data_IF_843634510653
#
_entry.id   IF_843634510653
#
_cell.length_a   1.000
_cell.length_b   1.000
_cell.length_c   1.000
_cell.angle_alpha   90.00
_cell.angle_beta   90.00
_cell.angle_gamma   90.00
#
_symmetry.space_group_name_H-M   'P 1'
#
loop_
_entity.id
_entity.type
_entity.pdbx_description
1 polymer ?
#
# COMPACT_ATOMS: atom_id res chain seq x y z
N UNK A 1 -21.57 47.52 5.20
CA UNK A 1 -22.97 46.37 5.48
C UNK A 1 -22.30 45.64 4.55
N UNK A 2 -22.01 44.48 4.87
CA UNK A 2 -21.60 43.17 5.16
C UNK A 2 -22.24 42.19 4.02
N UNK A 3 -21.95 41.34 3.08
CA UNK A 3 -22.96 40.72 1.76
C UNK A 3 -22.32 39.28 2.21
N UNK A 4 -23.98 38.49 2.20
CA UNK A 4 -23.29 37.11 2.66
C UNK A 4 -23.21 36.14 1.25
N UNK A 5 -22.54 35.37 0.89
CA UNK A 5 -22.45 34.55 -0.42
C UNK A 5 -22.48 33.37 0.32
N UNK A 6 -23.34 32.72 -0.87
CA UNK A 6 -23.36 31.19 -0.41
C UNK A 6 -22.75 30.02 -1.77
N UNK A 7 -22.04 29.26 -1.60
CA UNK A 7 -21.56 28.62 -2.66
C UNK A 7 -22.26 27.41 -2.33
N UNK A 8 -22.18 26.37 -3.38
CA UNK A 8 -22.38 25.14 -3.21
C UNK A 8 -21.32 24.32 -4.33
N UNK A 9 -20.58 23.49 -3.17
CA UNK A 9 -19.87 22.85 -2.86
C UNK A 9 -20.43 20.83 -3.37
N UNK A 10 -21.56 20.87 -3.59
CA UNK A 10 -21.78 19.53 -3.32
C UNK A 10 -21.11 18.16 -4.24
N UNK A 11 -21.17 19.27 -5.75
CA UNK A 11 -20.52 18.33 -7.20
C UNK A 11 -18.75 18.08 -6.09
N UNK A 12 -18.33 19.19 -6.19
CA UNK A 12 -16.43 19.34 -5.97
C UNK A 12 -16.18 18.39 -4.85
N UNK A 13 -17.43 18.04 -3.54
CA UNK A 13 -17.13 16.95 -2.59
C UNK A 13 -17.27 15.56 -3.08
N UNK A 14 -18.12 15.31 -3.99
CA UNK A 14 -18.45 14.08 -4.75
C UNK A 14 -17.09 13.67 -5.50
N UNK A 15 -16.46 14.69 -6.31
CA UNK A 15 -15.47 14.77 -7.08
C UNK A 15 -14.71 14.58 -6.11
N UNK A 16 -13.89 15.01 -5.26
CA UNK A 16 -13.17 15.02 -4.30
C UNK A 16 -12.87 13.68 -3.26
N UNK A 17 -14.08 12.89 -3.07
CA UNK A 17 -14.45 11.93 -3.01
C UNK A 17 -14.01 10.76 -3.49
N UNK A 18 -14.44 10.31 -4.87
CA UNK A 18 -14.08 9.95 -6.08
C UNK A 18 -12.49 9.64 -6.29
N UNK A 19 -12.43 10.68 -6.12
CA UNK A 19 -10.45 11.01 -6.37
C UNK A 19 -10.12 10.32 -5.06
N UNK A 20 -9.82 10.69 -4.10
CA UNK A 20 -9.73 9.94 -2.73
C UNK A 20 -9.69 8.18 -2.95
N UNK A 21 -10.97 8.11 -3.15
CA UNK A 21 -11.04 6.76 -3.08
C UNK A 21 -10.41 5.65 -4.56
N UNK A 22 -10.02 6.15 -5.21
CA UNK A 22 -9.16 6.03 -6.87
C UNK A 22 -7.73 6.03 -6.50
N UNK A 23 -7.20 7.32 -5.70
CA UNK A 23 -5.95 7.11 -4.92
C UNK A 23 -5.73 6.18 -4.04
N UNK A 24 -6.19 5.91 -3.43
CA UNK A 24 -6.36 4.59 -2.66
C UNK A 24 -5.91 3.28 -2.72
N UNK A 25 -6.65 3.18 -3.82
CA UNK A 25 -7.05 1.96 -4.33
C UNK A 25 -6.02 1.30 -5.17
N UNK A 26 -5.45 2.88 -5.95
CA UNK A 26 -4.04 2.69 -6.77
C UNK A 26 -2.74 2.34 -6.14
N UNK A 27 -2.47 2.70 -4.95
CA UNK A 27 -2.04 3.12 -3.98
C UNK A 27 -1.64 1.89 -3.50
N UNK A 28 -2.90 1.18 -3.32
CA UNK A 28 -2.57 0.26 -1.55
C UNK A 28 -2.38 -1.53 -2.71
N UNK A 29 -2.86 -1.01 -3.80
CA UNK A 29 -2.42 -2.79 -4.84
C UNK A 29 -1.06 -2.66 -5.85
N UNK A 30 -0.39 -1.01 -5.98
CA UNK A 30 0.99 -1.37 -6.50
C UNK A 30 1.71 -1.44 -4.98
N UNK A 31 1.71 -0.63 -4.01
CA UNK A 31 2.41 -1.17 -2.66
C UNK A 31 2.63 -2.81 -2.38
N UNK A 32 1.59 -3.66 -2.65
CA UNK A 32 1.22 -4.81 -2.02
C UNK A 32 1.91 -5.67 -3.41
N UNK A 33 2.36 -4.70 -4.44
CA UNK A 33 3.24 -5.75 -5.40
C UNK A 33 4.65 -5.74 -5.06
N UNK A 34 4.40 -4.60 -4.83
CA UNK A 34 5.74 -3.70 -4.71
C UNK A 34 6.42 -4.31 -3.54
N UNK A 35 5.75 -4.65 -2.18
CA UNK A 35 6.44 -5.15 -1.23
C UNK A 35 6.73 -6.60 -1.51
N UNK A 36 6.10 -7.52 -2.11
CA UNK A 36 6.22 -8.70 -2.58
C UNK A 36 8.07 -9.19 -1.98
N UNK A 37 8.51 -8.72 -3.34
CA UNK A 37 10.15 -8.88 -3.19
C UNK A 37 11.14 -9.41 -1.49
N UNK A 38 10.06 -8.39 -0.88
CA UNK A 38 10.98 -7.91 0.98
C UNK A 38 10.50 -9.30 1.34
N UNK A 39 8.92 -10.17 1.34
CA UNK A 39 8.28 -10.75 1.94
C UNK A 39 9.59 -12.10 1.94
N UNK A 40 9.69 -12.80 2.77
CA UNK A 40 11.00 -14.28 3.17
C UNK A 40 9.88 -14.96 2.25
N UNK A 41 10.83 -15.70 1.09
CA UNK A 41 10.28 -17.05 0.62
C UNK A 41 10.90 -17.99 1.23
N UNK A 42 11.47 -19.24 1.79
CA UNK A 42 11.95 -20.70 1.82
C UNK A 42 10.82 -21.79 1.20
N UNK A 43 9.89 -22.03 1.36
CA UNK A 43 8.81 -22.69 0.90
C UNK A 43 7.60 -21.94 1.16
N UNK A 44 6.41 -22.51 0.07
CA UNK A 44 4.65 -21.72 0.34
C UNK A 44 4.54 -20.74 -0.25
N UNK A 45 3.45 -19.46 -0.16
CA UNK A 45 3.39 -18.74 -1.14
C UNK A 45 2.77 -17.09 -0.16
N UNK A 46 3.69 -17.03 0.87
CA UNK A 46 3.20 -15.69 2.12
C UNK A 46 3.57 -14.69 1.06
N UNK A 47 4.08 -14.03 0.18
CA UNK A 47 4.13 -13.14 -0.59
C UNK A 47 2.44 -13.01 -1.47
N UNK A 48 1.86 -13.94 -1.17
CA UNK A 48 0.85 -14.12 -2.23
C UNK A 48 0.09 -14.30 -1.38
N UNK A 49 -0.22 -14.78 -0.11
CA UNK A 49 -1.08 -14.72 1.15
C UNK A 49 -1.46 -13.74 2.10
N UNK A 50 -1.92 -12.42 1.24
CA UNK A 50 -2.44 -11.25 1.93
C UNK A 50 -3.67 -10.81 1.50
N UNK A 51 -4.32 -10.19 1.69
CA UNK A 51 -5.76 -9.81 1.36
C UNK A 51 -5.79 -7.78 1.95
N UNK A 52 -6.03 -7.35 1.05
CA UNK A 52 -6.23 -6.10 0.95
C UNK A 52 -7.88 -5.52 1.56
N UNK A 53 -7.91 -5.04 2.89
CA UNK A 53 -8.88 -4.87 3.44
C UNK A 53 -8.88 -3.28 3.44
N UNK A 54 -10.76 -2.95 3.27
CA UNK A 54 -11.05 -0.84 2.83
C UNK A 54 -10.33 -0.48 2.01
N UNK A 55 -9.66 -1.01 0.92
CA UNK A 55 -8.49 -0.43 0.33
C UNK A 55 -7.77 0.53 0.90
N UNK A 56 -7.16 0.11 2.01
CA UNK A 56 -6.56 0.55 3.22
C UNK A 56 -4.94 -0.10 3.27
N UNK A 57 -5.41 -0.95 3.82
CA UNK A 57 -4.51 -2.14 4.92
C UNK A 57 -4.45 -3.56 4.31
N UNK A 58 -2.67 -3.48 4.26
CA UNK A 58 -2.62 -4.82 3.73
C UNK A 58 -2.46 -6.27 4.82
N UNK A 59 -3.58 -7.20 4.71
CA UNK A 59 -3.18 -7.85 5.97
C UNK A 59 -2.50 -9.53 5.86
N UNK A 60 -1.17 -10.09 6.17
CA UNK A 60 -0.80 -11.40 5.82
C UNK A 60 -1.60 -12.11 6.64
N UNK A 61 -1.65 -13.21 5.66
CA UNK A 61 -2.90 -14.67 6.49
C UNK A 61 -2.44 -15.60 6.89
N UNK A 62 -1.56 -15.47 6.52
CA UNK A 62 -0.57 -16.84 7.66
C UNK A 62 0.16 -16.73 8.92
N UNK A 63 -0.44 -17.95 9.68
CA UNK A 63 -0.36 -17.58 11.40
C UNK A 63 1.28 -17.17 11.33
N UNK A 64 2.23 -17.94 10.62
CA UNK A 64 4.32 -17.18 10.64
C UNK A 64 4.38 -16.23 10.36
N UNK A 65 3.13 -15.52 9.80
CA UNK A 65 3.64 -14.21 8.70
C UNK A 65 4.33 -13.63 9.85
N UNK A 66 3.97 -13.22 11.23
CA UNK A 66 4.02 -12.29 11.92
C UNK A 66 5.44 -12.73 12.64
N UNK A 67 5.81 -14.07 12.80
CA UNK A 67 7.06 -14.73 13.18
C UNK A 67 8.06 -13.61 12.43
N UNK A 68 8.08 -14.20 10.74
CA UNK A 68 8.93 -13.75 10.42
C UNK A 68 9.05 -12.16 9.71
N UNK A 69 8.00 -11.65 10.44
CA UNK A 69 7.52 -10.36 10.34
C UNK A 69 8.73 -9.05 11.35
N UNK A 70 8.70 -10.09 12.79
CA UNK A 70 9.56 -9.76 13.43
C UNK A 70 10.77 -10.66 13.81
N UNK A 71 11.27 -11.06 13.01
CA UNK A 71 12.35 -12.19 13.22
C UNK A 71 13.53 -11.34 12.47
N UNK A 72 14.04 -10.04 13.25
CA UNK A 72 15.24 -9.00 13.11
C UNK A 72 16.76 -10.05 13.07
N UNK A 73 16.60 -10.84 13.38
CA UNK A 73 18.11 -11.85 13.54
C UNK A 73 17.80 -13.49 12.88
N UNK A 74 16.89 -13.31 12.25
CA UNK A 74 16.71 -14.98 11.12
C UNK A 74 17.58 -14.52 9.91
N UNK A 75 18.23 -15.55 9.67
CA UNK A 75 18.59 -15.98 8.53
C UNK A 75 17.41 -16.11 7.51
N UNK A 76 17.58 -14.92 6.47
CA UNK A 76 16.13 -15.93 5.86
C UNK A 76 17.11 -15.82 4.12
N UNK A 77 16.46 -16.61 3.79
CA UNK A 77 16.75 -17.34 2.51
C UNK A 77 16.60 -16.08 0.88
N UNK A 78 17.79 -16.01 0.36
CA UNK A 78 17.78 -14.73 -0.81
C UNK A 78 17.74 -15.46 -2.32
N UNK A 79 17.11 -16.73 -2.15
CA UNK A 79 17.30 -17.23 -3.43
C UNK A 79 16.20 -17.01 -4.63
N UNK A 80 14.67 -17.05 -4.04
CA UNK A 80 13.73 -16.24 -4.63
C UNK A 80 13.72 -14.55 -4.50
N UNK A 81 13.89 -13.86 -3.58
CA UNK A 81 13.34 -12.77 -3.11
C UNK A 81 15.04 -12.24 -2.00
N UNK A 82 15.57 -11.67 -3.25
CA UNK A 82 16.60 -11.04 -2.65
C UNK A 82 16.48 -10.05 -2.15
N UNK A 83 15.59 -9.47 -1.56
CA UNK A 83 15.54 -8.24 -0.76
C UNK A 83 14.78 -8.90 0.23
N UNK A 84 14.30 -9.86 0.33
CA UNK A 84 13.84 -10.95 1.92
C UNK A 84 14.01 -10.38 3.50
N UNK A 85 13.17 -10.16 4.11
CA UNK A 85 13.88 -10.38 5.25
C UNK A 85 12.35 -9.45 6.48
N UNK A 86 12.69 -8.99 7.09
CA UNK A 86 12.02 -8.69 8.60
C UNK A 86 11.81 -7.16 8.21
N UNK A 87 10.12 -6.87 9.22
CA UNK A 87 10.05 -5.39 8.35
C UNK A 87 9.37 -4.89 7.06
N UNK A 88 9.08 -6.13 6.20
CA UNK A 88 9.03 -5.37 4.89
C UNK A 88 8.60 -4.53 3.95
N UNK A 89 7.62 -4.30 4.82
CA UNK A 89 6.45 -2.70 4.39
C UNK A 89 7.27 -1.45 4.73
N UNK A 90 8.46 -2.04 5.27
CA UNK A 90 8.78 -0.85 6.03
C UNK A 90 10.61 -0.19 5.11
N UNK A 91 11.01 -1.74 4.99
CA UNK A 91 11.89 -1.72 3.98
C UNK A 91 11.26 -1.35 2.32
N UNK A 92 10.40 -1.44 1.92
CA UNK A 92 9.63 -1.30 0.67
C UNK A 92 9.29 -0.05 0.39
N UNK A 93 8.46 0.67 1.56
CA UNK A 93 8.36 2.62 1.53
C UNK A 93 9.67 2.56 1.62
N UNK A 94 10.91 2.92 2.16
CA UNK A 94 11.77 3.25 2.34
C UNK A 94 12.63 3.40 0.42
N UNK A 95 11.93 1.97 -0.34
CA UNK A 95 12.54 1.88 -1.42
C UNK A 95 11.89 2.60 -2.56
N UNK A 96 10.47 2.84 -2.46
CA UNK A 96 9.13 2.87 -3.30
C UNK A 96 8.34 3.93 -2.86
N UNK A 97 8.42 5.07 -1.93
CA UNK A 97 8.02 6.13 -1.23
C UNK A 97 7.36 6.99 -2.51
N UNK A 98 8.54 7.14 -3.00
CA UNK A 98 8.33 8.42 -4.18
C UNK A 98 7.15 7.91 -5.56
N UNK A 99 7.85 6.14 -5.62
CA UNK A 99 6.84 5.53 -6.95
C UNK A 99 5.34 5.62 -6.56
N UNK A 100 5.07 5.54 -5.24
CA UNK A 100 3.36 5.10 -4.74
C UNK A 100 2.78 6.51 -4.71
N UNK A 101 2.95 7.33 -4.29
CA UNK A 101 3.25 9.05 -4.18
C UNK A 101 2.76 9.49 -5.65
N UNK A 102 3.65 9.16 -6.57
CA UNK A 102 3.56 9.03 -8.28
C UNK A 102 1.83 8.38 -8.92
N UNK A 103 2.00 7.22 -8.10
CA UNK A 103 0.77 6.59 -8.48
C UNK A 103 -0.28 6.94 -8.19
N UNK A 104 -0.37 7.47 -6.46
CA UNK A 104 -1.69 7.65 -5.95
C UNK A 104 -2.40 8.80 -6.72
N UNK A 105 -1.37 9.90 -6.81
CA UNK A 105 -1.21 11.25 -7.36
C UNK A 105 -1.99 10.84 -9.03
N UNK A 106 -1.44 10.66 -9.80
CA UNK A 106 -2.07 10.20 -11.25
C UNK A 106 -3.53 9.48 -10.92
N UNK A 107 -3.87 8.85 -10.00
CA UNK A 107 -4.88 8.29 -9.95
C UNK A 107 -6.11 9.32 -9.11
N UNK A 108 -5.47 10.22 -8.34
CA UNK A 108 -6.90 11.20 -8.10
C UNK A 108 -6.85 12.13 -9.01
N UNK A 109 -5.83 12.92 -9.74
CA UNK A 109 -6.11 13.42 -10.87
C UNK A 109 -7.39 12.84 -11.90
N UNK A 110 -6.84 11.56 -12.49
CA UNK A 110 -7.74 10.62 -12.90
C UNK A 110 -9.42 10.86 -12.12
N UNK A 111 -9.32 11.09 -11.14
CA UNK A 111 -10.75 10.48 -10.36
C UNK A 111 -11.40 12.45 -10.30
N UNK A 112 -10.74 13.45 -10.67
CA UNK A 112 -11.24 14.95 -10.29
C UNK A 112 -12.31 15.20 -10.99
#
# INVERSE_FOLDING_TARGET
MPIKVRVDLSKAKGNVKKAKERGQFALINQAAADIAPYVPFLEGDLSNQYVIMNDKEIMWTSIYARRLYNGINFNFTLTHHPLAGPKWDQRAKVDKLESWIEVAQKAVEEGL
#
